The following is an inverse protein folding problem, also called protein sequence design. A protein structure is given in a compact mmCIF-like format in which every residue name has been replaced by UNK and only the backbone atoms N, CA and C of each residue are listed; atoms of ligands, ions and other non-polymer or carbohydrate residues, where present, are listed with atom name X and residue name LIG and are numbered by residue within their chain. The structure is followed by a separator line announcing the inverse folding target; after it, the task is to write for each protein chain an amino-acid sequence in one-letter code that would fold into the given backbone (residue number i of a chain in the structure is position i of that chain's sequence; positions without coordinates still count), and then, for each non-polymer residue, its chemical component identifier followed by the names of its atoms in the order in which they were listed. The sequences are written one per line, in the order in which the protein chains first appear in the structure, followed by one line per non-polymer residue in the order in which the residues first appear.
data_IF_899802912823
#
_entry.id   IF_899802912823
#
_cell.length_a   1.000
_cell.length_b   1.000
_cell.length_c   1.000
_cell.angle_alpha   90.00
_cell.angle_beta   90.00
_cell.angle_gamma   90.00
#
_symmetry.space_group_name_H-M   'P 1'
#
loop_
_entity.id
_entity.type
_entity.pdbx_description
1 polymer ?
#
# COMPACT_ATOMS: atom_id res chain seq x y z
N UNK A 1 -14.88 -22.80 6.72
CA UNK A 1 -14.23 -22.14 7.84
C UNK A 1 -13.28 -23.05 8.68
N UNK A 2 -11.85 -22.61 8.47
CA UNK A 2 -10.92 -23.57 9.59
C UNK A 2 -10.93 -23.74 10.85
N UNK A 3 -11.25 -24.98 11.25
CA UNK A 3 -11.67 -24.94 12.96
C UNK A 3 -10.73 -24.33 13.76
N UNK A 4 -10.16 -23.44 13.75
CA UNK A 4 -8.83 -22.94 14.15
C UNK A 4 -9.34 -21.27 14.76
N UNK A 5 -8.78 -21.08 15.98
CA UNK A 5 -9.29 -19.98 16.46
C UNK A 5 -8.26 -18.77 15.76
N UNK A 6 -8.62 -17.80 15.84
CA UNK A 6 -8.27 -16.24 14.76
C UNK A 6 -7.34 -15.88 15.81
N UNK A 7 -5.87 -16.02 15.11
CA UNK A 7 -4.91 -15.60 15.91
C UNK A 7 -4.25 -14.00 15.53
N UNK A 8 -4.35 -13.35 16.94
CA UNK A 8 -4.16 -11.70 17.04
C UNK A 8 -2.72 -11.41 16.63
N UNK A 9 -2.49 -10.44 15.57
CA UNK A 9 -1.07 -10.03 15.99
C UNK A 9 -0.58 -9.06 15.88
N UNK A 10 0.78 -9.01 16.68
CA UNK A 10 1.24 -7.69 17.42
C UNK A 10 2.07 -6.95 16.10
N UNK A 11 2.24 -5.62 16.67
CA UNK A 11 3.31 -4.71 15.57
C UNK A 11 4.73 -5.79 15.69
N UNK A 12 5.27 -5.46 14.53
CA UNK A 12 6.48 -6.11 14.51
C UNK A 12 6.22 -7.59 14.43
N UNK A 13 5.39 -8.16 14.41
CA UNK A 13 5.25 -9.68 14.92
C UNK A 13 6.08 -10.54 13.81
N UNK A 14 6.28 -12.13 13.67
CA UNK A 14 7.39 -12.43 12.58
C UNK A 14 6.48 -13.91 12.38
N UNK A 15 5.63 -13.88 11.13
CA UNK A 15 4.79 -15.52 11.17
C UNK A 15 5.75 -16.14 9.90
N UNK A 16 6.21 -17.02 10.74
CA UNK A 16 6.98 -18.14 10.07
C UNK A 16 6.38 -19.32 9.51
N UNK A 17 5.92 -19.19 7.62
CA UNK A 17 5.49 -20.28 7.36
C UNK A 17 6.18 -20.65 6.16
N UNK A 18 6.64 -22.20 6.51
CA UNK A 18 8.00 -23.19 6.15
C UNK A 18 9.13 -22.26 5.90
N UNK A 19 9.53 -21.73 5.04
CA UNK A 19 10.68 -21.41 3.63
C UNK A 19 10.67 -19.62 4.36
N UNK A 20 9.39 -19.67 4.88
CA UNK A 20 8.71 -17.81 4.22
C UNK A 20 8.67 -17.05 5.80
N UNK A 21 9.31 -15.95 5.87
CA UNK A 21 8.64 -14.78 7.03
C UNK A 21 8.26 -13.58 6.66
N UNK A 22 6.85 -13.77 7.30
CA UNK A 22 5.96 -12.40 7.10
C UNK A 22 6.32 -11.29 8.10
N UNK A 23 6.96 -10.43 8.29
CA UNK A 23 6.95 -9.33 9.31
C UNK A 23 6.08 -8.28 8.92
N UNK A 24 4.80 -8.26 10.01
CA UNK A 24 3.46 -7.33 10.03
C UNK A 24 3.61 -6.38 10.59
N UNK A 25 2.99 -5.33 10.54
CA UNK A 25 3.16 -3.58 11.04
C UNK A 25 1.91 -3.48 11.24
N UNK A 26 1.19 -2.64 12.06
CA UNK A 26 0.21 -2.15 12.63
C UNK A 26 0.60 -0.69 11.65
N UNK A 27 -0.89 -0.63 11.01
CA UNK A 27 -0.57 0.72 10.00
C UNK A 27 -1.76 1.00 10.30
N UNK A 28 -2.14 1.32 11.70
CA UNK A 28 -3.79 2.60 11.71
C UNK A 28 -4.17 4.00 11.34
N UNK A 29 -5.24 3.93 10.59
CA UNK A 29 -5.67 5.46 9.45
C UNK A 29 -4.53 5.31 8.35
N UNK A 30 -3.55 4.34 8.33
CA UNK A 30 -3.09 4.53 6.55
C UNK A 30 -4.16 4.59 5.95
N UNK A 31 -5.13 3.87 5.75
CA UNK A 31 -6.37 3.77 4.59
C UNK A 31 -7.57 3.35 5.88
N UNK A 32 -7.66 2.55 6.72
CA UNK A 32 -8.58 2.16 7.48
C UNK A 32 -7.78 2.20 8.99
N UNK A 33 -9.15 1.84 10.29
CA UNK A 33 -8.76 1.76 11.05
C UNK A 33 -7.83 0.33 11.85
N UNK A 34 -8.31 -0.18 10.98
CA UNK A 34 -7.50 -1.41 11.06
C UNK A 34 -6.68 -2.07 10.45
N UNK A 35 -6.10 -0.95 9.31
CA UNK A 35 -4.81 -0.96 8.50
C UNK A 35 -3.56 -1.94 8.79
N UNK A 36 -3.10 -2.86 8.09
CA UNK A 36 -2.26 -3.63 8.37
C UNK A 36 -0.93 -4.14 7.07
N UNK A 37 0.07 -3.53 6.90
CA UNK A 37 0.84 -4.05 6.14
C UNK A 37 1.86 -5.17 6.43
N UNK A 38 2.67 -5.95 5.24
CA UNK A 38 3.19 -7.07 5.67
C UNK A 38 4.49 -7.15 4.39
N UNK A 39 5.91 -7.31 5.31
CA UNK A 39 6.80 -7.77 4.33
C UNK A 39 7.50 -9.47 4.78
N UNK A 40 7.57 -9.76 3.45
CA UNK A 40 8.05 -11.17 2.95
C UNK A 40 9.41 -10.92 3.37
N UNK A 41 9.69 -11.44 4.39
CA UNK A 41 11.71 -11.02 4.33
C UNK A 41 12.65 -11.67 3.37
N UNK A 42 11.98 -13.10 3.01
CA UNK A 42 13.22 -13.93 2.16
C UNK A 42 13.37 -13.34 0.64
N UNK A 43 12.32 -12.66 0.21
CA UNK A 43 12.20 -11.89 -1.31
C UNK A 43 12.28 -10.30 -1.66
N UNK A 44 11.77 -9.76 -0.21
CA UNK A 44 11.71 -8.41 -0.13
C UNK A 44 10.18 -8.32 -0.92
N UNK A 45 9.33 -8.97 -0.25
CA UNK A 45 7.56 -8.60 -1.36
C UNK A 45 7.32 -8.08 0.25
N UNK A 46 6.79 -6.06 -0.17
CA UNK A 46 5.96 -5.76 0.28
C UNK A 46 4.16 -5.90 0.31
N UNK A 47 3.55 -6.84 0.88
CA UNK A 47 2.05 -6.58 1.04
C UNK A 47 1.46 -5.07 1.11
N UNK A 48 1.00 -4.50 0.58
CA UNK A 48 1.07 -3.28 0.53
C UNK A 48 -0.41 -2.16 0.90
N UNK A 49 -1.29 -3.66 1.09
CA UNK A 49 -2.85 -3.13 0.98
C UNK A 49 -3.44 -1.96 0.25
N UNK A 50 -3.97 -0.66 0.40
CA UNK A 50 -4.13 -0.15 -0.26
C UNK A 50 -2.89 1.11 -0.36
N UNK A 51 -1.95 1.34 0.29
CA UNK A 51 -0.85 2.13 -0.12
C UNK A 51 -0.24 1.78 -1.04
N UNK A 52 0.46 2.23 -1.77
CA UNK A 52 1.42 2.38 -3.34
C UNK A 52 -0.12 1.84 -4.10
N UNK A 53 -1.18 1.79 -4.32
CA UNK A 53 -2.62 1.54 -5.63
C UNK A 53 -1.85 2.17 -6.93
N UNK A 54 -1.93 1.72 -7.54
CA UNK A 54 -1.71 1.77 -8.94
C UNK A 54 -2.87 1.86 -10.05
N UNK A 55 -3.50 2.56 -10.45
CA UNK A 55 -4.04 3.35 -11.13
C UNK A 55 -4.29 2.57 -12.36
N UNK A 56 -5.48 2.12 -13.14
CA UNK A 56 -6.22 1.51 -14.30
C UNK A 56 -6.23 0.29 -14.66
N UNK A 57 -6.01 -0.01 -15.97
CA UNK A 57 -6.14 -1.91 -16.14
C UNK A 57 -4.55 -2.42 -16.81
N UNK A 58 -3.61 -1.97 -15.82
CA UNK A 58 -2.27 -1.90 -16.31
C UNK A 58 -1.74 -3.48 -16.23
N UNK A 59 -0.26 -3.93 -17.16
CA UNK A 59 0.29 -5.06 -16.84
C UNK A 59 -0.30 -5.47 -15.35
N UNK A 60 -0.10 -6.91 -15.35
CA UNK A 60 0.08 -7.94 -14.03
C UNK A 60 1.23 -7.16 -13.11
N UNK A 61 2.56 -6.90 -13.43
CA UNK A 61 3.51 -6.44 -13.17
C UNK A 61 4.18 -5.37 -13.99
N UNK A 62 4.77 -4.37 -13.61
CA UNK A 62 5.65 -2.92 -14.14
C UNK A 62 6.63 -2.33 -13.25
N UNK A 63 7.29 -2.32 -14.04
CA UNK A 63 8.68 -1.12 -13.77
C UNK A 63 8.34 0.10 -14.44
N UNK A 64 7.82 0.42 -14.56
CA UNK A 64 7.60 1.79 -15.29
C UNK A 64 6.99 2.67 -13.94
N UNK A 65 7.54 3.94 -13.89
CA UNK A 65 7.05 5.18 -13.05
C UNK A 65 5.65 5.66 -12.81
N UNK A 66 4.96 4.97 -11.96
CA UNK A 66 3.75 5.81 -12.60
C UNK A 66 3.37 6.49 -11.23
N UNK A 67 3.97 6.72 -10.56
CA UNK A 67 3.96 7.76 -8.79
C UNK A 67 3.32 9.03 -8.24
N UNK A 68 3.11 9.77 -9.99
CA UNK A 68 2.41 10.55 -9.85
C UNK A 68 1.05 10.56 -10.61
N UNK A 69 0.57 9.26 -10.86
CA UNK A 69 -0.93 8.91 -11.18
C UNK A 69 -1.52 8.48 -10.19
N UNK A 70 -0.65 7.46 -9.42
CA UNK A 70 -0.64 6.91 -8.20
C UNK A 70 -1.45 8.29 -7.31
N UNK A 71 -0.43 9.62 -6.91
CA UNK A 71 -1.07 10.36 -6.22
C UNK A 71 -2.10 10.81 -6.44
N UNK A 72 -2.25 11.37 -7.95
CA UNK A 72 -3.41 12.04 -8.13
C UNK A 72 -4.47 10.91 -8.36
N UNK A 73 -4.55 9.82 -8.10
CA UNK A 73 -5.56 8.62 -7.88
C UNK A 73 -5.97 8.81 -6.38
N UNK A 74 -4.91 8.90 -5.15
CA UNK A 74 -5.32 9.39 -3.87
C UNK A 74 -5.77 10.38 -3.84
N UNK A 75 -5.53 11.90 -4.24
CA UNK A 75 -5.70 13.24 -4.12
C UNK A 75 -7.40 13.09 -4.93
N UNK A 76 -8.15 12.22 -5.90
CA UNK A 76 -9.56 12.38 -6.28
C UNK A 76 -10.14 11.38 -5.75
N UNK A 77 -9.86 10.30 -5.14
CA UNK A 77 -10.16 9.56 -4.24
C UNK A 77 -10.75 9.44 -2.67
N UNK A 78 -9.96 10.32 -1.81
CA UNK A 78 -9.99 10.69 -0.98
C UNK A 78 -9.54 9.35 0.55
N UNK A 79 -8.61 8.40 -0.37
CA UNK A 79 -8.76 7.12 1.33
C UNK A 79 -8.08 7.25 1.73
N UNK A 80 -6.76 8.52 2.03
CA UNK A 80 -5.76 8.81 2.74
C UNK A 80 -5.84 9.75 3.90
N UNK A 81 -6.33 9.46 4.68
CA UNK A 81 -6.67 10.26 5.86
C UNK A 81 -5.46 10.83 6.86
N UNK A 82 -4.23 10.68 6.41
CA UNK A 82 -3.46 11.09 7.40
C UNK A 82 -1.52 11.13 7.31
N UNK A 83 -1.16 11.93 6.52
CA UNK A 83 0.18 12.15 6.19
C UNK A 83 0.88 11.57 7.20
N UNK A 84 0.72 11.78 8.48
CA UNK A 84 1.80 11.88 9.61
C UNK A 84 1.36 10.37 10.25
N UNK A 85 0.54 9.55 10.37
CA UNK A 85 0.49 7.39 9.83
C UNK A 85 0.97 7.23 8.76
N UNK A 86 0.60 7.54 7.36
CA UNK A 86 1.86 7.47 6.27
C UNK A 86 3.43 7.12 6.19
N UNK A 87 3.56 8.14 7.03
CA UNK A 87 4.72 8.41 7.58
C UNK A 87 5.65 7.38 8.43
N UNK A 88 4.92 7.47 9.80
CA UNK A 88 5.16 6.41 10.79
C UNK A 88 4.87 5.35 10.06
N UNK A 89 4.09 4.93 9.13
CA UNK A 89 4.11 3.42 8.75
C UNK A 89 5.47 3.15 7.79
N UNK A 90 5.80 4.15 6.95
CA UNK A 90 7.28 4.26 6.30
C UNK A 90 8.52 3.78 6.76
N UNK A 91 8.11 4.52 8.32
CA UNK A 91 10.12 4.71 9.03
C UNK A 91 9.68 2.94 9.83
N UNK A 92 8.82 2.25 9.82
CA UNK A 92 8.06 0.96 10.86
C UNK A 92 9.06 -0.12 9.45
N UNK A 93 8.71 0.36 8.41
CA UNK A 93 9.31 -0.55 7.32
C UNK A 93 10.88 -0.04 6.65
N UNK A 94 11.54 0.84 7.30
CA UNK A 94 12.70 1.42 7.12
C UNK A 94 14.17 0.52 7.38
N UNK A 95 14.91 0.27 6.27
CA UNK A 95 15.81 -0.34 6.59
C UNK A 95 15.53 -2.45 5.96
N UNK A 96 14.27 -2.70 5.38
CA UNK A 96 14.39 -3.70 4.96
C UNK A 96 14.62 -3.69 3.36
N UNK A 97 14.85 -4.82 2.96
CA UNK A 97 15.13 -5.20 1.68
C UNK A 97 13.89 -5.17 0.76
N UNK A 98 13.36 -4.17 0.67
CA UNK A 98 11.56 -4.50 -0.05
C UNK A 98 12.67 -4.10 -1.75
N UNK A 99 11.79 -4.91 -2.69
CA UNK A 99 12.18 -4.98 -4.19
C UNK A 99 10.89 -5.08 -4.88
N UNK A 100 9.67 -5.26 -4.07
CA UNK A 100 8.68 -5.75 -4.90
C UNK A 100 7.42 -5.26 -3.95
N UNK A 101 6.93 -4.36 -4.69
CA UNK A 101 5.43 -4.00 -3.95
C UNK A 101 4.47 -4.75 -4.35
N UNK A 102 3.78 -5.65 -3.86
CA UNK A 102 2.18 -6.40 -4.36
C UNK A 102 1.22 -5.18 -3.54
N UNK A 103 0.66 -4.27 -4.14
CA UNK A 103 -1.02 -3.98 -4.57
C UNK A 103 -1.53 -4.68 -4.55
N UNK A 104 -2.39 -4.21 -3.11
CA UNK A 104 -4.19 -4.63 -3.48
C UNK A 104 -4.90 -4.09 -4.94
N UNK A 105 -4.67 -3.38 -4.75
CA UNK A 105 -5.36 -2.12 -6.43
C UNK A 105 -3.75 -2.40 -7.62
N UNK A 106 -3.95 -2.90 -9.21
CA UNK A 106 -3.83 -2.61 -10.21
C UNK A 106 -2.03 -3.54 -9.72
N UNK A 107 -1.20 -3.15 -10.87
CA UNK A 107 -0.20 -3.64 -11.16
C UNK A 107 0.65 -3.69 -9.65
N UNK A 108 1.62 -5.05 -9.93
CA UNK A 108 2.32 -5.38 -8.95
C UNK A 108 3.58 -4.14 -9.45
N UNK A 109 4.47 -3.37 -8.58
CA UNK A 109 5.35 -2.69 -8.79
C UNK A 109 6.81 -3.51 -8.53
N UNK A 110 8.15 -3.12 -9.58
CA UNK A 110 9.11 -4.08 -9.86
C UNK A 110 10.44 -2.53 -10.17
N UNK A 111 11.00 -2.81 -10.50
CA UNK A 111 12.21 -2.15 -11.08
C UNK A 111 12.87 -1.22 -9.63
N UNK A 112 12.58 0.46 -10.20
CA UNK A 112 12.91 1.34 -9.28
C UNK A 112 11.85 1.40 -8.74
N UNK A 113 11.63 1.32 -7.10
CA UNK A 113 10.89 1.45 -6.12
C UNK A 113 10.72 3.52 -5.69
N UNK A 114 12.28 3.93 -5.61
CA UNK A 114 12.68 4.89 -5.10
C UNK A 114 11.37 6.64 -5.49
N UNK A 115 10.49 6.42 -6.91
CA UNK A 115 9.82 7.33 -7.12
C UNK A 115 8.67 7.39 -6.30
N UNK A 116 8.31 6.00 -6.47
CA UNK A 116 7.02 5.76 -5.11
C UNK A 116 7.05 6.02 -3.96
N UNK A 117 8.05 5.84 -3.49
CA UNK A 117 8.71 6.04 -1.56
C UNK A 117 8.85 7.82 -1.56
N UNK A 118 9.39 8.28 -2.42
CA UNK A 118 9.34 9.59 -2.80
C UNK A 118 7.92 10.49 -2.51
N UNK A 119 6.89 9.97 -3.86
CA UNK A 119 5.83 10.68 -3.31
C UNK A 119 4.57 10.67 -2.76
N UNK A 120 4.89 8.93 -2.05
CA UNK A 120 4.29 8.80 -0.79
C UNK A 120 4.74 9.48 0.45
N UNK A 121 6.07 9.88 0.48
CA UNK A 121 6.74 10.71 1.56
C UNK A 121 6.13 12.12 1.72
N UNK A 122 6.45 13.03 0.22
CA UNK A 122 6.45 14.03 0.12
C UNK A 122 5.26 15.12 -0.43
N UNK A 123 4.43 14.28 -0.80
CA UNK A 123 2.92 14.73 -1.53
C UNK A 123 2.04 14.51 -0.53
N UNK A 124 1.55 15.83 -0.05
CA UNK A 124 0.74 15.37 0.47
C UNK A 124 -0.97 15.64 -0.41
N UNK A 125 -1.66 14.16 -0.16
CA UNK A 125 -2.26 13.66 -1.02
C UNK A 125 -3.82 13.04 0.18
N UNK A 126 -3.67 13.69 1.35
CA UNK A 126 -4.62 13.30 1.92
C UNK A 126 -5.84 14.40 2.68
N UNK A 127 -6.92 13.99 2.65
CA UNK A 127 -8.26 14.74 2.82
C UNK A 127 -9.38 14.30 1.65
N UNK A 128 -10.10 14.94 2.17
CA UNK A 128 -12.08 14.72 1.26
C UNK A 128 -11.20 15.50 0.06
N UNK A 129 -11.13 14.83 -1.53
CA UNK A 129 -11.86 15.57 -2.28
C UNK A 129 -13.05 16.81 -2.42
N UNK A 130 -12.14 17.87 -3.14
CA UNK A 130 -13.05 19.14 -2.97
C UNK A 130 -14.57 18.71 -3.30
N UNK A 131 -15.73 19.74 -2.91
CA UNK A 131 -17.27 19.80 -3.39
C UNK A 131 -17.39 19.05 -4.61
N UNK A 132 -17.81 17.90 -5.07
CA UNK A 132 -18.24 17.74 -6.29
C UNK A 132 -16.79 16.94 -7.37
N UNK A 133 -15.76 16.91 -6.23
CA UNK A 133 -14.86 15.94 -6.80
C UNK A 133 -14.99 14.59 -6.72
N UNK A 134 -16.20 14.11 -6.20
CA UNK A 134 -17.22 12.52 -6.26
C UNK A 134 -17.92 12.51 -7.09
N UNK A 135 -17.12 12.82 -8.59
CA UNK A 135 -18.40 12.29 -10.13
C UNK A 135 -18.34 10.32 -9.73
N UNK A 136 -19.60 9.98 -9.48
CA UNK A 136 -19.44 8.66 -9.58
C UNK A 136 -18.60 8.04 -10.84
N UNK A 137 -18.01 6.97 -10.25
CA UNK A 137 -16.86 5.87 -11.57
C UNK A 137 -18.10 5.61 -12.57
N UNK A 138 -18.16 6.06 -13.96
CA UNK A 138 -18.95 5.55 -14.86
C UNK A 138 -18.03 3.89 -14.95
N UNK A 139 -18.54 3.05 -14.39
CA UNK A 139 -17.76 1.66 -13.97
C UNK A 139 -18.59 0.80 -15.99
N UNK A 140 -18.51 1.70 -16.89
CA UNK A 140 -19.44 1.26 -18.45
C UNK A 140 -18.06 1.70 -19.39
N UNK A 141 -17.52 2.49 -19.42
CA UNK A 141 -16.68 3.35 -20.10
C UNK A 141 -14.84 2.20 -19.77
N UNK A 142 -14.86 1.65 -21.32
CA UNK A 142 -13.87 0.81 -22.00
C UNK A 142 -12.17 1.11 -21.52
#
# INVERSE_FOLDING_TARGET
FTGKEPVVISDGEVLTTGSKKLRFFLTPYVHAWDSLLAVEETQGTLFSSDLFIQPGHGKPSTDEDLSEQMVDLYKRIGLMPSMGHIRAALDKMKGLDIKTIACHHGSVLTGNLEPYYRAVWEQDFTGLPGPGAYSRPNFMDE
#
